data_IF_741322312814
#
_entry.id   IF_741322312814
#
_cell.length_a   1.000
_cell.length_b   1.000
_cell.length_c   1.000
_cell.angle_alpha   90.00
_cell.angle_beta   90.00
_cell.angle_gamma   90.00
#
_symmetry.space_group_name_H-M   'P 1'
#
loop_
_entity.id
_entity.type
_entity.pdbx_description
1 polymer ?
#
# COMPACT_ATOMS: atom_id res chain seq x y z
N UNK A 1 -13.43 11.14 17.29
CA UNK A 1 -12.81 11.01 17.31
C UNK A 1 -12.18 11.04 16.83
N UNK A 2 -12.38 10.23 16.96
CA UNK A 2 -11.30 10.90 16.62
C UNK A 2 -11.64 10.23 16.24
N UNK A 3 -11.63 10.33 15.95
CA UNK A 3 -11.37 10.03 15.26
C UNK A 3 -10.77 10.11 14.52
N UNK A 4 -11.26 10.02 14.40
CA UNK A 4 -10.62 10.38 13.55
C UNK A 4 -9.90 10.44 13.20
N UNK A 5 -9.64 11.20 13.59
CA UNK A 5 -8.58 11.13 13.64
C UNK A 5 -8.01 11.20 12.82
N UNK A 6 -7.39 9.99 12.87
CA UNK A 6 -6.87 9.28 11.88
C UNK A 6 -7.03 9.19 10.54
N UNK A 7 -8.37 9.28 10.17
CA UNK A 7 -8.99 9.03 9.34
C UNK A 7 -8.68 9.65 8.38
N UNK A 8 -8.80 10.14 7.72
CA UNK A 8 -8.78 10.24 6.85
C UNK A 8 -7.77 11.31 6.44
N UNK A 9 -7.26 11.93 7.03
CA UNK A 9 -6.32 12.55 6.65
C UNK A 9 -4.62 12.14 6.29
N UNK A 10 -4.87 11.24 6.63
CA UNK A 10 -3.56 10.60 6.18
C UNK A 10 -3.03 10.58 4.58
N UNK A 11 -2.34 11.11 4.16
CA UNK A 11 -2.08 11.29 2.60
C UNK A 11 -1.36 10.16 2.21
N UNK A 12 -0.26 9.40 3.14
CA UNK A 12 -0.60 8.06 2.44
C UNK A 12 -1.14 7.39 1.92
N UNK A 13 -2.30 7.24 2.87
CA UNK A 13 -3.29 6.54 2.60
C UNK A 13 -4.83 6.94 1.57
N UNK A 14 -4.27 7.92 1.30
CA UNK A 14 -5.40 8.48 0.65
C UNK A 14 -5.44 9.00 -0.62
N UNK A 15 -4.21 8.49 -1.24
CA UNK A 15 -4.02 8.30 -2.69
C UNK A 15 -4.55 8.14 -3.38
N UNK A 16 -5.69 8.15 -4.55
CA UNK A 16 -7.12 7.62 -5.18
C UNK A 16 -5.90 6.61 -6.12
N UNK A 17 -6.74 5.14 -6.47
CA UNK A 17 -6.20 4.24 -7.38
C UNK A 17 -5.34 3.37 -6.31
N UNK A 18 -4.77 3.60 -5.26
CA UNK A 18 -3.78 3.06 -4.68
C UNK A 18 -5.01 1.59 -3.91
N UNK A 19 -3.70 0.37 -4.02
CA UNK A 19 -4.73 -0.98 -3.28
C UNK A 19 -3.87 -2.09 -3.44
N UNK A 20 -4.64 -2.82 -2.63
CA UNK A 20 -3.50 -4.15 -2.53
C UNK A 20 -4.80 -5.71 -3.09
N UNK A 21 -5.67 -5.14 -3.78
CA UNK A 21 -6.71 -6.18 -4.11
C UNK A 21 -6.15 -7.46 -4.99
N UNK A 22 -4.84 -7.21 -5.85
CA UNK A 22 -4.57 -8.05 -6.06
C UNK A 22 -3.01 -7.63 -6.31
N UNK A 23 -2.04 -8.48 -7.21
CA UNK A 23 -0.62 -8.38 -7.88
C UNK A 23 -1.19 -6.99 -8.89
N UNK A 24 -2.11 -7.05 -9.58
CA UNK A 24 -2.47 -5.94 -11.16
C UNK A 24 -2.64 -4.70 -10.05
N UNK A 25 -3.52 -4.82 -9.03
CA UNK A 25 -3.32 -3.25 -8.61
C UNK A 25 -2.44 -2.85 -7.38
N UNK A 26 -1.64 -3.43 -6.75
CA UNK A 26 -0.21 -3.20 -6.33
C UNK A 26 0.64 -2.72 -7.26
N UNK A 27 0.97 -2.91 -8.29
CA UNK A 27 1.70 -2.51 -9.61
C UNK A 27 1.12 -1.12 -10.13
N UNK A 28 -0.18 -1.19 -10.13
CA UNK A 28 -0.38 0.28 -10.38
C UNK A 28 -0.81 1.11 -9.11
N UNK A 29 -0.62 0.57 -8.16
CA UNK A 29 -0.28 1.56 -6.75
C UNK A 29 1.26 1.94 -6.65
N UNK A 30 2.33 1.46 -7.47
CA UNK A 30 3.42 1.70 -7.47
C UNK A 30 3.40 2.32 -8.36
N UNK A 31 2.94 2.49 -9.26
CA UNK A 31 2.95 3.50 -10.84
C UNK A 31 2.60 4.71 -10.33
N UNK A 32 1.72 4.87 -9.35
CA UNK A 32 0.82 6.39 -8.96
C UNK A 32 1.76 6.78 -8.12
N UNK A 33 2.32 6.03 -6.98
CA UNK A 33 3.28 7.10 -6.09
C UNK A 33 4.43 7.10 -6.87
N UNK A 34 5.44 6.89 -8.11
CA UNK A 34 6.60 6.66 -8.61
C UNK A 34 6.93 7.91 -8.49
N UNK A 35 6.12 9.00 -9.10
CA UNK A 35 6.46 10.65 -8.94
C UNK A 35 6.56 11.34 -7.39
N UNK A 36 6.58 10.40 -6.70
CA UNK A 36 6.58 10.96 -5.14
C UNK A 36 7.77 11.10 -4.59
N UNK A 37 8.11 11.83 -3.34
CA UNK A 37 9.40 11.18 -2.97
C UNK A 37 9.44 9.83 -2.54
N UNK A 38 10.69 10.00 -1.93
CA UNK A 38 10.96 7.91 -1.98
C UNK A 38 10.08 7.84 -0.36
N UNK A 39 10.32 8.66 0.75
CA UNK A 39 9.55 8.78 2.33
C UNK A 39 8.03 8.30 1.91
N UNK A 40 7.20 9.14 1.41
CA UNK A 40 6.05 8.69 0.81
C UNK A 40 5.86 7.41 0.01
N UNK A 41 7.00 6.80 -0.79
CA UNK A 41 6.54 6.08 -1.09
C UNK A 41 6.92 4.80 -0.35
N UNK A 42 7.67 4.73 0.53
CA UNK A 42 7.53 3.82 1.46
C UNK A 42 6.55 3.32 2.44
N UNK A 43 6.02 5.18 3.01
CA UNK A 43 4.73 4.96 3.53
C UNK A 43 3.91 3.91 3.13
N UNK A 44 3.75 4.65 2.02
CA UNK A 44 2.44 3.82 1.02
C UNK A 44 2.57 2.50 1.15
N UNK A 45 3.63 1.94 0.92
CA UNK A 45 3.82 0.52 0.44
C UNK A 45 3.58 -0.26 1.36
N UNK A 46 4.78 0.48 2.82
CA UNK A 46 4.68 -0.26 3.86
C UNK A 46 2.88 -0.57 4.50
N UNK A 47 1.92 0.60 4.16
CA UNK A 47 0.57 0.49 4.97
C UNK A 47 0.04 -0.28 3.86
N UNK A 48 0.02 -0.28 2.64
CA UNK A 48 -0.89 -1.42 1.88
C UNK A 48 -0.54 -2.58 2.53
N UNK A 49 1.02 -3.00 2.70
CA UNK A 49 1.60 -4.24 2.76
C UNK A 49 1.24 -4.83 4.18
N UNK A 50 0.84 -4.06 5.04
CA UNK A 50 0.23 -4.45 6.28
C UNK A 50 -0.89 -4.62 6.35
N UNK A 51 -1.98 -3.96 5.64
CA UNK A 51 -3.09 -3.83 5.65
C UNK A 51 -3.15 -5.16 4.76
N UNK A 52 -2.64 -5.76 3.78
CA UNK A 52 -3.26 -6.99 3.01
C UNK A 52 -2.65 -7.93 4.16
N UNK A 53 -1.47 -7.87 4.60
CA UNK A 53 -0.99 -8.95 5.70
C UNK A 53 -1.83 -9.20 6.94
N UNK A 54 -1.95 -8.31 7.82
CA UNK A 54 -3.10 -8.28 8.90
C UNK A 54 -4.57 -8.37 8.59
N UNK A 55 -5.30 -8.37 7.28
CA UNK A 55 -6.36 -8.61 6.73
C UNK A 55 -7.35 -9.97 7.46
N UNK A 56 -8.50 -9.81 8.19
CA UNK A 56 -8.79 -11.01 8.26
C UNK A 56 -9.40 -12.17 7.20
N UNK A 57 -9.80 -11.76 6.16
CA UNK A 57 -10.13 -12.46 4.91
C UNK A 57 -9.02 -12.39 3.76
N UNK A 58 -7.70 -12.65 3.75
CA UNK A 58 -6.89 -12.55 3.03
C UNK A 58 -7.01 -13.52 1.99
N UNK A 59 -6.89 -13.01 0.47
CA UNK A 59 -7.16 -13.78 -0.40
C UNK A 59 -5.59 -14.14 -1.45
N UNK A 60 -5.83 -15.36 -1.90
CA UNK A 60 -4.71 -15.69 -2.80
C UNK A 60 -3.96 -14.30 -3.38
N UNK A 61 -5.33 -13.46 -4.14
CA UNK A 61 -4.93 -12.47 -4.83
C UNK A 61 -4.27 -11.15 -4.03
N UNK A 62 -4.65 -10.90 -2.66
CA UNK A 62 -3.55 -10.30 -1.95
C UNK A 62 -2.28 -10.81 -1.59
N UNK A 63 -2.04 -11.74 -1.53
CA UNK A 63 -0.99 -12.57 -1.24
C UNK A 63 -0.03 -12.30 -2.38
N UNK A 64 -0.39 -12.53 -3.34
CA UNK A 64 0.49 -11.66 -4.60
C UNK A 64 0.72 -10.51 -4.38
N UNK A 65 -0.51 -9.50 -4.15
CA UNK A 65 -0.28 -8.14 -4.20
C UNK A 65 0.97 -7.86 -2.87
N UNK A 66 1.07 -8.52 -2.08
CA UNK A 66 1.68 -8.35 -1.20
C UNK A 66 3.48 -9.00 -1.49
N UNK A 67 3.12 -9.87 -2.32
CA UNK A 67 4.50 -10.39 -2.55
C UNK A 67 5.23 -9.43 -3.70
N UNK A 68 4.71 -8.53 -4.08
CA UNK A 68 5.13 -6.97 -5.26
C UNK A 68 5.56 -6.03 -4.42
N UNK A 69 4.38 -5.63 -3.02
CA UNK A 69 5.19 -4.56 -2.01
C UNK A 69 6.62 -4.90 -1.57
N UNK A 70 6.65 -6.40 -1.04
CA UNK A 70 7.86 -6.83 -0.37
C UNK A 70 8.79 -6.56 -1.36
N UNK A 71 8.92 -6.92 -2.94
CA UNK A 71 9.71 -7.03 -3.40
C UNK A 71 10.66 -5.92 -3.48
N UNK A 72 9.56 -4.71 -3.69
CA UNK A 72 9.20 -3.31 -3.81
C UNK A 72 10.69 -3.20 -2.41
N UNK A 73 9.68 -3.47 -1.64
CA UNK A 73 10.27 -2.69 -0.11
C UNK A 73 11.94 -3.44 -0.02
N UNK A 74 12.37 -4.56 -0.40
CA UNK A 74 13.47 -5.31 -0.42
C UNK A 74 14.44 -3.91 -1.38
N UNK A 75 14.23 -3.75 -2.64
CA UNK A 75 14.67 -2.72 -3.52
C UNK A 75 15.40 -1.92 -3.48
N UNK A 76 14.11 -0.98 -2.32
CA UNK A 76 14.34 0.34 -1.68
C UNK A 76 15.07 0.64 -0.51
N UNK A 77 14.94 -0.41 0.01
CA UNK A 77 15.01 -0.07 1.58
C UNK A 77 16.33 -0.02 1.66
#
# INVERSE_FOLDING_TARGET
MNKSLYEDKHPTTSTKGTGFKNKQKALETLKIIKNRDIIYQKQVVNTMYNRAKYHPYQTKSMREAMKVFEKWLKKNN
#
